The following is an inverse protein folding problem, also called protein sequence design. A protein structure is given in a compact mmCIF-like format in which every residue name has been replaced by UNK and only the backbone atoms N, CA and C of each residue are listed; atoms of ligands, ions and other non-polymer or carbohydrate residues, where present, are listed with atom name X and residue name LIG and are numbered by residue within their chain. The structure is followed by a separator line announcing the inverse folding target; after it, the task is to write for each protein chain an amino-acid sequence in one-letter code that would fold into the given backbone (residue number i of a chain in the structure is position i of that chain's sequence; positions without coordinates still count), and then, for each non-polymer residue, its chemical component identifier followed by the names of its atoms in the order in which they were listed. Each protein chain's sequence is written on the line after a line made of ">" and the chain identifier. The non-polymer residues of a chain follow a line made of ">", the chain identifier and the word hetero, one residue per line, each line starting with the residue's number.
data_IF_991647156686
#
_entry.id   IF_991647156686
#
_cell.length_a   1.000
_cell.length_b   1.000
_cell.length_c   1.000
_cell.angle_alpha   90.00
_cell.angle_beta   90.00
_cell.angle_gamma   90.00
#
_symmetry.space_group_name_H-M   'P 1'
#
loop_
_entity.id
_entity.type
_entity.pdbx_description
1 polymer ?
#
# COMPACT_ATOMS: atom_id res chain seq x y z
N UNK A 1 21.36 63.49 2.01
CA UNK A 1 20.12 62.49 0.85
C UNK A 1 20.73 61.17 1.10
N UNK A 2 19.31 60.44 1.76
CA UNK A 2 19.82 59.11 2.28
C UNK A 2 19.32 58.33 0.88
N UNK A 3 20.45 57.10 1.32
CA UNK A 3 20.28 55.95 0.97
C UNK A 3 20.12 55.47 -0.55
N UNK A 4 20.19 54.15 -1.03
CA UNK A 4 20.06 53.40 -1.94
C UNK A 4 20.55 52.28 -1.99
N UNK A 5 20.30 51.05 -0.90
CA UNK A 5 20.55 49.55 -0.33
C UNK A 5 19.95 48.80 -1.32
N UNK A 6 20.75 48.12 -2.17
CA UNK A 6 20.27 46.78 -3.18
C UNK A 6 20.18 45.69 -2.53
N UNK A 7 18.53 45.20 -2.45
CA UNK A 7 17.83 43.98 -2.23
C UNK A 7 18.55 42.86 -2.46
N UNK A 8 19.09 41.85 -2.00
CA UNK A 8 19.74 40.78 -2.12
C UNK A 8 18.46 39.77 -1.76
N UNK A 9 17.87 39.80 -2.56
CA UNK A 9 16.71 38.32 -2.72
C UNK A 9 16.91 36.87 -2.49
N UNK A 10 17.29 36.50 -1.34
CA UNK A 10 17.40 35.02 -0.61
C UNK A 10 16.33 34.34 -1.37
N UNK A 11 16.76 33.19 -2.25
CA UNK A 11 16.29 32.33 -2.25
C UNK A 11 16.02 30.80 -1.68
N UNK A 12 14.75 31.21 -0.76
CA UNK A 12 14.48 29.97 0.14
C UNK A 12 14.44 28.58 -0.44
N UNK A 13 15.35 27.27 -0.52
CA UNK A 13 15.30 26.34 -1.20
C UNK A 13 14.69 25.70 0.14
N UNK A 14 13.15 25.75 0.16
CA UNK A 14 12.96 24.38 1.44
C UNK A 14 12.99 22.82 1.25
N UNK A 15 13.49 22.15 1.89
CA UNK A 15 14.11 20.72 2.09
C UNK A 15 12.82 20.16 1.50
N UNK A 16 12.69 19.05 -0.26
CA UNK A 16 11.95 18.08 -0.36
C UNK A 16 12.13 17.00 0.26
N UNK A 17 11.22 16.47 1.17
CA UNK A 17 10.94 15.53 2.05
C UNK A 17 10.96 14.20 0.39
N UNK A 18 11.48 13.27 0.07
CA UNK A 18 11.26 12.19 -0.99
C UNK A 18 10.89 11.12 0.33
N UNK A 19 9.19 10.96 0.38
CA UNK A 19 8.79 9.74 0.95
C UNK A 19 9.36 8.64 -0.02
N UNK A 20 9.86 7.82 -0.59
CA UNK A 20 9.93 6.04 -0.93
C UNK A 20 9.07 5.69 0.01
N UNK A 21 8.01 4.89 -0.25
CA UNK A 21 7.21 4.00 -0.27
C UNK A 21 8.47 2.50 -0.36
N UNK A 22 8.66 1.88 0.75
CA UNK A 22 9.65 0.39 1.04
C UNK A 22 8.82 -0.22 -0.04
N UNK A 23 9.01 -0.47 -1.21
CA UNK A 23 7.89 -2.15 -1.78
C UNK A 23 8.80 -3.50 -1.30
N UNK A 24 8.24 -4.29 -0.95
CA UNK A 24 8.82 -5.67 -1.02
C UNK A 24 8.21 -7.00 -1.81
N UNK A 25 9.11 -7.94 -2.29
CA UNK A 25 8.56 -8.70 -2.87
C UNK A 25 7.82 -10.10 -2.37
N UNK A 26 6.90 -10.26 -2.66
CA UNK A 26 5.88 -11.23 -1.92
C UNK A 26 6.15 -12.57 -3.11
N UNK A 27 6.29 -13.62 -2.44
CA UNK A 27 6.38 -15.01 -3.10
C UNK A 27 5.02 -15.57 -3.12
N UNK A 28 4.41 -15.57 -2.24
CA UNK A 28 3.00 -15.97 -2.24
C UNK A 28 1.75 -15.50 -1.44
N UNK A 29 0.75 -16.22 -2.01
CA UNK A 29 -0.37 -15.30 -0.92
C UNK A 29 -1.41 -16.50 -0.49
N UNK A 30 -1.36 -16.65 1.10
CA UNK A 30 -1.97 -17.60 1.70
C UNK A 30 -3.43 -16.70 2.11
N UNK A 31 -5.04 -17.31 2.32
CA UNK A 31 -5.67 -17.44 2.64
C UNK A 31 -6.25 -18.04 3.68
N UNK A 32 -6.97 -17.39 5.13
CA UNK A 32 -7.42 -18.01 6.24
C UNK A 32 -8.83 -17.48 6.62
N UNK A 33 -9.81 -18.25 7.24
CA UNK A 33 -11.12 -18.05 7.31
C UNK A 33 -12.03 -18.19 6.19
N UNK A 34 -11.84 -18.91 5.16
CA UNK A 34 -12.26 -18.93 4.35
C UNK A 34 -13.47 -19.82 4.05
N UNK A 35 -15.02 -19.34 4.20
CA UNK A 35 -15.53 -20.49 4.61
C UNK A 35 -16.81 -21.02 3.25
N UNK A 36 -17.56 -19.68 2.93
CA UNK A 36 -18.46 -19.45 1.76
C UNK A 36 -17.79 -18.98 0.30
N UNK A 37 -16.22 -18.50 0.58
CA UNK A 37 -16.05 -17.94 -0.55
C UNK A 37 -14.66 -19.06 -0.99
N UNK A 38 -14.58 -19.33 -2.27
CA UNK A 38 -12.90 -19.97 -2.78
C UNK A 38 -12.16 -19.11 -2.61
N UNK A 39 -10.51 -19.89 -2.79
CA UNK A 39 -9.51 -19.65 -2.71
C UNK A 39 -9.78 -18.35 -4.31
N UNK A 40 -9.72 -19.18 -5.24
CA UNK A 40 -10.01 -19.16 -6.64
C UNK A 40 -11.23 -17.08 -6.68
N UNK A 41 -11.78 -17.21 -6.58
CA UNK A 41 -13.16 -15.97 -6.20
C UNK A 41 -12.59 -15.19 -5.03
N UNK A 42 -12.06 -15.11 -4.00
CA UNK A 42 -11.18 -14.10 -3.20
C UNK A 42 -9.97 -13.26 -3.99
N UNK A 43 -8.72 -14.47 -4.84
CA UNK A 43 -7.74 -13.47 -5.36
C UNK A 43 -8.49 -13.02 -6.75
N UNK A 44 -10.07 -13.18 -7.03
CA UNK A 44 -10.65 -12.10 -8.17
C UNK A 44 -10.41 -10.92 -7.99
N UNK A 45 -10.94 -10.73 -6.59
CA UNK A 45 -11.25 -9.56 -5.81
C UNK A 45 -10.18 -8.44 -5.30
N UNK A 46 -8.89 -9.21 -5.17
CA UNK A 46 -7.75 -8.97 -4.83
C UNK A 46 -6.76 -8.30 -6.07
N UNK A 47 -6.25 -7.06 -6.23
CA UNK A 47 -5.54 -6.64 -6.86
C UNK A 47 -4.42 -6.45 -6.64
N UNK A 48 -3.76 -7.79 -5.66
CA UNK A 48 -2.39 -8.48 -5.62
C UNK A 48 -1.91 -9.80 -6.07
N UNK A 49 -0.93 -10.15 -6.59
CA UNK A 49 -0.71 -11.72 -6.98
C UNK A 49 0.54 -12.07 -6.65
N UNK A 50 0.89 -13.10 -6.10
CA UNK A 50 2.26 -13.75 -6.20
C UNK A 50 3.06 -13.08 -6.90
N UNK A 51 4.58 -13.29 -6.51
CA UNK A 51 5.68 -12.40 -7.52
C UNK A 51 5.57 -10.65 -7.77
N UNK A 52 4.47 -10.19 -7.14
CA UNK A 52 4.23 -8.70 -7.68
C UNK A 52 5.45 -7.82 -6.15
N UNK A 53 6.01 -6.91 -6.25
CA UNK A 53 6.46 -5.89 -5.39
C UNK A 53 5.42 -5.53 -5.26
N UNK A 54 5.01 -5.06 -4.01
CA UNK A 54 3.69 -4.99 -2.42
C UNK A 54 3.96 -3.56 -2.27
N UNK A 55 3.60 -2.88 -1.72
CA UNK A 55 3.73 -1.61 -1.50
C UNK A 55 2.54 -1.33 -0.32
N UNK A 56 2.86 -0.60 1.32
CA UNK A 56 1.94 -0.25 2.13
C UNK A 56 0.84 0.06 1.56
N UNK A 57 0.46 1.27 0.09
CA UNK A 57 -0.80 1.78 -0.24
C UNK A 57 -0.99 0.43 -1.16
N UNK A 58 -0.81 -0.20 -1.53
CA UNK A 58 -1.07 -1.57 -2.23
C UNK A 58 -2.13 -2.72 -1.62
N UNK A 59 -1.13 -2.81 -0.45
CA UNK A 59 -2.19 -4.03 0.88
C UNK A 59 -3.07 -3.23 1.26
N UNK A 60 -3.36 -1.69 1.48
CA UNK A 60 -4.53 -0.98 1.86
C UNK A 60 -5.66 -1.31 0.52
N UNK A 61 -4.78 -0.85 -0.70
CA UNK A 61 -6.15 -1.16 -1.77
C UNK A 61 -6.49 -2.29 -2.07
N UNK A 62 -5.82 -3.50 -2.04
CA UNK A 62 -6.58 -4.84 -1.42
C UNK A 62 -7.28 -4.99 -0.45
N UNK A 63 -7.23 -4.64 0.52
CA UNK A 63 -7.96 -4.22 1.99
C UNK A 63 -9.70 -4.47 1.26
N UNK A 64 -9.49 -2.48 0.60
CA UNK A 64 -10.81 -1.83 0.18
C UNK A 64 -11.20 -2.90 -0.92
N UNK A 65 -10.40 -3.37 -1.79
CA UNK A 65 -11.21 -4.50 -2.72
C UNK A 65 -12.12 -5.65 -2.61
N UNK A 66 -10.99 -6.03 -1.55
CA UNK A 66 -11.67 -7.71 0.05
C UNK A 66 -13.24 -6.99 0.02
N UNK A 67 -13.27 -5.78 0.67
CA UNK A 67 -14.74 -5.63 1.54
C UNK A 67 -15.71 -4.58 0.06
N UNK A 68 -15.29 -3.85 -1.02
CA UNK A 68 -15.85 -3.65 -1.73
C UNK A 68 -16.64 -5.23 -2.72
N UNK A 69 -16.17 -6.44 -2.29
CA UNK A 69 -16.92 -7.63 -2.71
C UNK A 69 -18.02 -7.93 -2.08
N UNK A 70 -18.42 -7.17 -0.63
CA UNK A 70 -19.71 -7.79 -0.12
C UNK A 70 -19.16 -9.16 0.54
N UNK A 71 -17.98 -9.92 0.42
CA UNK A 71 -17.90 -11.18 0.59
C UNK A 71 -17.57 -11.33 2.21
N UNK A 72 -16.85 -10.59 2.76
CA UNK A 72 -16.29 -10.23 3.89
C UNK A 72 -16.74 -9.34 5.38
N UNK A 73 -16.88 -9.48 6.25
CA UNK A 73 -16.78 -8.68 7.35
C UNK A 73 -15.45 -7.51 7.94
N UNK A 74 -14.54 -8.41 8.23
CA UNK A 74 -13.11 -8.70 8.53
C UNK A 74 -12.66 -9.09 7.52
N UNK A 75 -11.31 -7.86 7.09
CA UNK A 75 -10.14 -8.03 6.21
C UNK A 75 -8.79 -8.07 7.21
N UNK A 76 -7.63 -8.89 7.04
CA UNK A 76 -6.46 -8.23 8.29
C UNK A 76 -5.42 -9.35 6.72
N UNK A 77 -4.56 -8.15 6.72
CA UNK A 77 -3.43 -8.45 5.68
C UNK A 77 -2.50 -8.61 6.55
N UNK A 78 -1.66 -9.88 6.85
CA UNK A 78 -0.48 -9.40 7.50
C UNK A 78 0.72 -10.41 6.58
N UNK A 79 1.75 -9.86 6.85
CA UNK A 79 3.32 -10.16 6.07
C UNK A 79 3.74 -11.23 7.07
N UNK A 80 3.53 -12.60 6.63
CA UNK A 80 4.88 -13.38 7.25
C UNK A 80 5.85 -14.00 6.50
N UNK A 81 6.89 -13.10 6.58
CA UNK A 81 8.48 -13.14 5.69
C UNK A 81 7.79 -12.73 4.15
N UNK A 82 7.84 -13.30 3.35
CA UNK A 82 7.73 -13.48 1.49
C UNK A 82 6.24 -13.60 1.38
N UNK A 83 4.98 -14.23 2.32
CA UNK A 83 4.28 -14.98 1.94
C UNK A 83 2.95 -13.18 2.67
N UNK A 84 1.94 -12.86 1.85
CA UNK A 84 0.82 -12.51 2.64
C UNK A 84 -0.28 -13.40 2.87
N UNK A 85 -0.21 -13.28 3.82
CA UNK A 85 -1.36 -13.52 5.06
C UNK A 85 -2.78 -13.16 4.82
N UNK A 86 -3.94 -12.94 4.42
CA UNK A 86 -5.29 -12.76 4.35
C UNK A 86 -5.75 -13.31 5.35
N UNK A 87 -6.26 -12.96 6.48
CA UNK A 87 -7.52 -13.74 7.56
C UNK A 87 -8.76 -12.61 7.24
N UNK A 88 -9.64 -13.69 6.83
CA UNK A 88 -11.06 -13.22 6.35
C UNK A 88 -12.18 -13.49 7.85
#
# INVERSE_FOLDING_TARGET
>A
MLKKTHIISGLLIAPLTLYAATSYQVDDIRFEGLQRVTIGAALLSMPLHAGDAVTPEDVSEAVRALYASGNFENVQILRDGKTLVVQV
#
